data_IF_713798940450
#
_entry.id   IF_713798940450
#
_cell.length_a   1.000
_cell.length_b   1.000
_cell.length_c   1.000
_cell.angle_alpha   90.00
_cell.angle_beta   90.00
_cell.angle_gamma   90.00
#
_symmetry.space_group_name_H-M   'P 1'
#
loop_
_entity.id
_entity.type
_entity.pdbx_description
1 polymer ?
#
# COMPACT_ATOMS: atom_id res chain seq x y z
N UNK A 1 8.77 -2.22 -13.41
CA UNK A 1 8.17 -2.54 -12.23
C UNK A 1 7.05 -2.14 -12.00
N UNK A 2 5.98 -2.86 -11.68
CA UNK A 2 4.43 -2.44 -11.11
C UNK A 2 4.28 -2.87 -9.87
N UNK A 3 3.95 -1.45 -8.84
CA UNK A 3 3.97 -1.88 -7.38
C UNK A 3 2.49 -1.69 -6.67
N UNK A 4 1.71 -1.73 -5.68
CA UNK A 4 0.80 -1.76 -5.08
C UNK A 4 1.18 -1.52 -3.46
N UNK A 5 1.07 -0.32 -2.90
CA UNK A 5 1.47 -0.07 -2.25
C UNK A 5 0.49 0.07 -0.96
N UNK A 6 0.06 -0.42 0.04
CA UNK A 6 -0.42 -0.59 0.91
C UNK A 6 -0.63 1.00 2.17
N UNK A 7 -1.82 1.08 2.81
CA UNK A 7 -1.81 2.14 3.60
C UNK A 7 -0.77 2.25 5.02
N UNK A 8 -0.69 1.26 5.20
CA UNK A 8 0.63 0.82 6.50
C UNK A 8 1.92 1.39 6.09
N UNK A 9 2.28 1.34 4.65
CA UNK A 9 3.72 1.94 4.59
C UNK A 9 3.66 3.28 3.84
N UNK A 10 2.54 3.87 3.72
CA UNK A 10 2.58 5.54 3.83
C UNK A 10 2.60 6.44 5.08
N UNK A 11 1.27 5.15 5.96
CA UNK A 11 1.32 6.05 7.31
C UNK A 11 2.32 5.93 7.96
N UNK A 12 3.72 4.76 7.87
CA UNK A 12 4.40 4.56 8.37
C UNK A 12 5.70 5.89 8.06
N UNK A 13 6.14 6.27 6.52
CA UNK A 13 6.65 6.60 6.32
C UNK A 13 6.73 8.50 6.67
N UNK A 14 5.13 8.54 7.25
CA UNK A 14 4.80 9.84 7.68
C UNK A 14 4.95 10.50 9.14
N UNK A 15 5.27 9.62 9.96
CA UNK A 15 5.91 9.12 11.23
C UNK A 15 7.25 8.91 11.70
N UNK A 16 8.17 10.60 12.10
CA UNK A 16 9.77 9.77 12.04
C UNK A 16 9.62 9.04 13.51
N UNK A 17 8.95 9.47 14.51
CA UNK A 17 8.99 8.41 15.54
C UNK A 17 8.99 6.90 15.48
N UNK A 18 7.66 6.68 14.40
CA UNK A 18 7.71 5.27 13.99
C UNK A 18 8.80 4.23 13.57
N UNK A 19 8.77 3.06 14.61
CA UNK A 19 10.43 1.74 14.38
C UNK A 19 10.32 1.84 13.19
N UNK A 20 9.39 1.30 11.94
CA UNK A 20 9.23 1.32 10.90
C UNK A 20 9.55 1.83 9.94
N UNK A 21 9.62 3.75 10.34
CA UNK A 21 9.59 5.28 9.51
C UNK A 21 11.26 4.91 8.32
N UNK A 22 12.22 4.47 9.22
CA UNK A 22 13.62 4.40 8.07
C UNK A 22 13.68 3.57 6.96
N UNK A 23 12.51 2.35 7.11
CA UNK A 23 13.05 1.17 6.23
C UNK A 23 11.32 1.75 4.96
N UNK A 24 10.67 2.48 5.23
CA UNK A 24 9.44 2.97 4.58
C UNK A 24 9.67 4.09 4.50
N UNK A 25 10.11 5.11 4.45
CA UNK A 25 11.00 6.11 4.13
C UNK A 25 11.94 5.77 2.45
N UNK A 26 12.69 5.01 2.93
CA UNK A 26 13.75 4.28 2.20
C UNK A 26 12.74 3.93 0.69
N UNK A 27 12.20 2.82 0.62
CA UNK A 27 11.10 2.54 0.29
C UNK A 27 10.75 3.50 -0.91
N UNK A 28 9.74 4.37 -0.31
CA UNK A 28 8.97 4.98 -0.47
C UNK A 28 9.57 6.16 -1.60
N UNK A 29 10.87 6.09 -1.26
CA UNK A 29 11.94 6.96 -2.06
C UNK A 29 12.74 6.21 -3.17
N UNK A 30 13.28 5.02 -3.27
CA UNK A 30 13.34 4.34 -4.20
C UNK A 30 12.38 3.80 -5.17
N UNK A 31 11.11 3.82 -4.93
CA UNK A 31 10.09 3.78 -5.79
C UNK A 31 9.34 4.82 -6.42
N UNK A 32 9.83 5.83 -6.38
CA UNK A 32 9.25 7.10 -7.16
C UNK A 32 9.42 6.93 -8.28
N UNK A 33 8.10 7.43 -9.03
CA UNK A 33 8.62 7.10 -10.55
C UNK A 33 8.42 5.94 -10.89
N UNK A 34 8.14 4.45 -10.58
CA UNK A 34 7.99 3.52 -10.87
C UNK A 34 6.25 3.55 -10.91
N UNK A 35 5.34 2.54 -11.58
CA UNK A 35 4.45 2.73 -11.96
C UNK A 35 3.82 1.97 -10.63
N UNK A 36 3.02 2.81 -9.85
CA UNK A 36 2.13 2.28 -8.67
C UNK A 36 0.50 2.70 -9.13
N UNK A 37 0.20 1.08 -8.92
CA UNK A 37 -1.09 1.19 -8.79
C UNK A 37 -1.92 1.35 -7.16
N UNK A 38 -3.16 2.08 -6.83
CA UNK A 38 -3.29 1.87 -5.66
C UNK A 38 -4.70 1.91 -5.34
N UNK A 39 -5.25 1.31 -4.82
CA UNK A 39 -7.31 1.47 -4.55
C UNK A 39 -7.53 3.25 -4.19
N UNK A 40 -8.34 4.05 -4.79
CA UNK A 40 -8.64 5.63 -3.81
C UNK A 40 -8.57 5.35 -2.65
N UNK A 41 -9.06 3.92 -2.11
CA UNK A 41 -9.32 4.04 -0.96
C UNK A 41 -7.94 4.49 0.31
N UNK A 42 -7.08 4.47 -0.28
CA UNK A 42 -5.83 4.80 0.40
C UNK A 42 -5.89 5.88 0.88
N UNK A 43 -6.42 7.18 0.04
CA UNK A 43 -6.59 8.29 0.63
C UNK A 43 -7.08 8.61 1.86
N UNK A 44 -8.43 7.76 1.76
CA UNK A 44 -9.22 7.91 3.16
C UNK A 44 -8.77 6.85 4.61
N UNK A 45 -7.91 6.17 4.24
CA UNK A 45 -7.14 5.16 5.06
C UNK A 45 -5.59 5.92 6.00
N UNK A 46 -5.26 6.64 4.91
CA UNK A 46 -3.94 7.00 5.20
C UNK A 46 -4.41 8.56 6.10
N UNK A 47 -5.68 9.08 5.81
CA UNK A 47 -5.94 10.14 6.64
C UNK A 47 -6.31 10.06 7.74
N UNK A 48 -7.16 9.18 7.81
CA UNK A 48 -7.57 8.15 9.65
C UNK A 48 -6.98 8.14 9.67
N UNK A 49 -5.51 7.52 9.55
CA UNK A 49 -4.66 6.35 10.27
C UNK A 49 -3.80 7.68 10.99
N UNK A 50 -3.51 9.14 10.35
CA UNK A 50 -3.22 9.97 10.57
C UNK A 50 -3.85 10.94 12.50
N UNK A 51 -4.84 11.05 11.38
CA UNK A 51 -6.05 12.04 12.15
C UNK A 51 -6.73 11.57 13.35
N UNK A 52 -7.12 10.28 13.56
CA UNK A 52 -8.01 9.70 14.41
C UNK A 52 -6.68 9.51 15.99
N UNK A 53 -5.62 9.17 15.86
CA UNK A 53 -4.30 9.06 17.10
C UNK A 53 -3.73 10.59 17.23
N UNK A 54 -4.05 11.37 16.53
CA UNK A 54 -2.92 12.86 16.82
C UNK A 54 -4.30 14.46 16.94
N UNK A 55 -4.98 14.18 15.82
CA UNK A 55 -6.34 15.30 15.52
C UNK A 55 -5.53 16.46 15.00
N UNK A 56 -4.55 15.93 14.59
CA UNK A 56 -3.42 16.55 13.69
C UNK A 56 -4.03 16.74 11.95
N UNK A 57 -4.92 17.68 11.79
CA UNK A 57 -5.34 18.21 10.41
C UNK A 57 -4.72 18.24 9.03
N UNK A 58 -3.87 19.03 9.42
CA UNK A 58 -2.59 19.80 8.73
C UNK A 58 -1.37 18.36 8.06
N UNK A 59 -1.63 17.84 9.35
CA UNK A 59 0.01 16.51 9.23
C UNK A 59 -1.01 15.61 7.73
N UNK A 60 -2.35 15.55 8.34
CA UNK A 60 -3.59 14.39 7.62
C UNK A 60 -3.30 14.73 6.76
N UNK A 61 -3.60 16.34 5.82
CA UNK A 61 -3.69 16.69 4.94
C UNK A 61 -2.66 16.85 3.50
N UNK A 62 -1.43 16.82 4.47
CA UNK A 62 -0.31 16.92 3.64
C UNK A 62 -0.28 15.51 3.11
N UNK A 63 -0.33 14.18 3.76
CA UNK A 63 -0.16 12.79 3.62
C UNK A 63 -0.91 12.74 2.63
N UNK A 64 -2.55 13.10 2.74
CA UNK A 64 -3.39 12.66 1.63
C UNK A 64 -2.65 12.99 0.09
N UNK A 65 -2.31 14.48 0.14
CA UNK A 65 -1.75 15.32 -0.88
C UNK A 65 -0.90 14.29 -1.39
N UNK A 66 -0.12 14.46 -0.42
CA UNK A 66 1.45 13.47 -1.14
C UNK A 66 1.13 12.26 -1.54
N UNK A 67 0.30 11.62 -1.42
CA UNK A 67 0.11 10.14 -2.24
C UNK A 67 -0.89 10.51 -3.57
N UNK A 68 -1.86 11.42 -3.24
CA UNK A 68 -2.51 11.88 -4.51
C UNK A 68 -1.50 12.55 -5.31
N UNK A 69 -0.53 12.74 -5.29
CA UNK A 69 0.66 13.59 -6.13
C UNK A 69 1.96 12.90 -6.33
N UNK A 70 1.74 11.43 -5.64
CA UNK A 70 2.99 10.68 -5.68
C UNK A 70 3.46 10.23 -7.21
N UNK A 71 4.65 10.48 -7.23
CA UNK A 71 5.45 10.43 -8.75
C UNK A 71 5.16 8.93 -9.59
N UNK A 72 4.29 8.72 -10.56
CA UNK A 72 4.37 7.18 -10.87
C UNK A 72 2.82 6.67 -10.30
N UNK A 73 1.86 7.35 -9.15
CA UNK A 73 0.46 7.08 -8.88
C UNK A 73 -0.53 6.87 -10.17
N UNK A 74 -1.00 5.95 -10.01
CA UNK A 74 -2.53 5.77 -10.61
C UNK A 74 -3.50 5.29 -9.48
N UNK A 75 -4.54 6.02 -9.16
CA UNK A 75 -5.70 6.13 -8.49
C UNK A 75 -6.56 5.30 -9.19
N UNK A 76 -6.76 3.77 -8.32
CA UNK A 76 -7.86 2.93 -9.02
C UNK A 76 -9.21 2.99 -8.02
N UNK A 77 -10.23 3.52 -9.04
CA UNK A 77 -11.97 3.76 -8.64
C UNK A 77 -12.04 2.28 -8.01
N UNK A 78 -12.80 2.30 -6.54
CA UNK A 78 -13.63 0.82 -5.87
C UNK A 78 -14.63 1.07 -6.35
N UNK A 79 -14.92 0.74 -7.69
CA UNK A 79 -16.17 0.66 -8.48
C UNK A 79 -17.06 -0.97 -8.00
N UNK A 80 -17.68 -1.19 -8.13
CA UNK A 80 -18.23 -2.36 -7.94
C UNK A 80 -18.38 -3.48 -8.81
N UNK A 81 -17.70 -3.58 -10.17
CA UNK A 81 -16.55 -4.59 -10.57
C UNK A 81 -15.65 -5.35 -9.29
N UNK A 82 -14.47 -4.27 -9.29
CA UNK A 82 -13.29 -3.82 -7.99
C UNK A 82 -13.67 -4.70 -6.77
N UNK A 83 -15.40 -4.30 -6.47
CA UNK A 83 -15.65 -4.44 -5.13
C UNK A 83 -16.07 -6.14 -4.80
N UNK A 84 -16.55 -6.06 -6.02
CA UNK A 84 -16.89 -7.90 -6.34
C UNK A 84 -15.90 -8.71 -6.35
N UNK A 85 -14.75 -8.12 -6.42
CA UNK A 85 -13.22 -9.45 -7.24
C UNK A 85 -12.81 -9.03 -5.36
N UNK A 86 -12.71 -8.18 -4.95
CA UNK A 86 -12.66 -8.21 -3.68
C UNK A 86 -12.75 -9.38 -2.37
N UNK A 87 -14.39 -9.03 -2.64
CA UNK A 87 -15.04 -9.62 -2.04
C UNK A 87 -15.06 -11.27 -1.66
N UNK A 88 -14.65 -11.37 -3.41
CA UNK A 88 -14.28 -13.42 -3.99
C UNK A 88 -12.65 -13.38 -2.63
N UNK A 89 -12.03 -12.78 -3.10
CA UNK A 89 -10.53 -12.48 -2.39
C UNK A 89 -10.40 -12.80 -1.27
N UNK A 90 -11.25 -11.96 0.02
CA UNK A 90 -12.08 -11.89 1.11
C UNK A 90 -12.23 -13.05 1.76
N UNK A 91 -12.98 -13.58 0.72
CA UNK A 91 -14.01 -14.37 1.75
C UNK A 91 -12.76 -15.82 1.12
N UNK A 92 -12.27 -15.79 0.34
CA UNK A 92 -11.52 -17.41 0.02
C UNK A 92 -10.47 -17.23 0.79
N UNK A 93 -10.07 -16.15 1.17
CA UNK A 93 -8.44 -16.05 2.43
C UNK A 93 -8.48 -15.48 3.36
N UNK A 94 -9.88 -15.27 4.06
CA UNK A 94 -10.15 -14.86 5.18
C UNK A 94 -9.61 -13.86 5.62
N UNK A 95 -9.71 -12.55 4.84
CA UNK A 95 -8.98 -11.46 4.62
C UNK A 95 -10.04 -10.47 4.87
N UNK A 96 -9.54 -9.01 5.98
CA UNK A 96 -10.29 -7.75 5.92
C UNK A 96 -10.78 -7.56 4.61
N UNK A 97 -12.24 -6.51 4.27
CA UNK A 97 -12.27 -6.43 2.52
C UNK A 97 -11.46 -5.10 2.34
N UNK A 98 -10.52 -4.46 3.31
CA UNK A 98 -10.12 -2.82 2.36
C UNK A 98 -8.39 -3.89 2.22
N UNK A 99 -8.16 -4.73 2.84
CA UNK A 99 -6.87 -5.47 2.57
C UNK A 99 -7.06 -6.83 1.38
N UNK A 100 -8.19 -7.14 0.53
CA UNK A 100 -8.76 -7.86 -0.13
C UNK A 100 -9.21 -6.79 -1.17
N UNK A 101 -8.77 -5.78 -0.73
CA UNK A 101 -9.02 -4.48 -2.32
C UNK A 101 -7.75 -4.29 -2.48
N UNK A 102 -6.80 -3.84 -1.80
CA UNK A 102 -5.22 -3.94 -2.50
C UNK A 102 -4.86 -5.06 -3.22
N UNK A 103 -5.51 -6.44 -2.79
CA UNK A 103 -4.78 -7.38 -3.42
C UNK A 103 -5.68 -7.48 -4.79
N UNK A 104 -6.73 -7.26 -4.73
CA UNK A 104 -7.38 -7.52 -5.83
C UNK A 104 -6.71 -6.40 -7.19
N UNK A 105 -6.38 -5.23 -6.29
CA UNK A 105 -5.88 -4.01 -7.80
C UNK A 105 -4.74 -4.79 -8.33
N UNK A 106 -3.81 -5.25 -7.19
CA UNK A 106 -2.51 -5.91 -7.56
C UNK A 106 -2.16 -6.82 -8.70
N UNK A 107 -3.56 -7.85 -8.56
CA UNK A 107 -3.92 -8.96 -9.37
C UNK A 107 -4.00 -8.42 -11.02
N UNK A 108 -4.67 -7.05 -10.87
CA UNK A 108 -5.79 -6.96 -11.90
C UNK A 108 -4.23 -6.13 -12.55
N UNK A 109 -3.54 -5.65 -12.01
CA UNK A 109 -2.76 -4.80 -12.85
C UNK A 109 -0.89 -5.71 -12.98
N UNK A 110 -1.07 -6.95 -12.48
CA UNK A 110 0.23 -7.62 -12.19
C UNK A 110 1.30 -6.97 -11.42
N UNK A 111 1.05 -6.59 -10.23
CA UNK A 111 2.07 -5.56 -9.33
C UNK A 111 2.14 -6.33 -8.56
N UNK A 112 3.20 -6.10 -8.00
CA UNK A 112 3.60 -6.96 -6.03
C UNK A 112 3.48 -5.86 -5.36
N UNK A 113 2.50 -6.64 -4.36
CA UNK A 113 2.01 -5.62 -3.23
C UNK A 113 3.00 -5.40 -2.03
N UNK A 114 3.09 -4.37 -1.53
CA UNK A 114 3.76 -4.24 -0.42
C UNK A 114 3.13 -3.50 0.75
N UNK A 115 3.08 -4.17 1.27
CA UNK A 115 2.91 -4.11 2.89
C UNK A 115 3.39 -4.25 4.24
N UNK A 116 3.19 -3.60 5.36
CA UNK A 116 3.86 -4.35 6.45
C UNK A 116 2.84 -4.77 7.35
N UNK A 117 1.23 -5.12 6.83
CA UNK A 117 0.57 -5.78 7.38
C UNK A 117 0.59 -7.25 7.55
N UNK A 118 0.95 -7.77 8.66
CA UNK A 118 1.76 -9.87 8.60
C UNK A 118 0.34 -10.44 8.33
N UNK A 119 -0.95 -10.14 8.60
CA UNK A 119 -2.02 -10.84 8.13
C UNK A 119 -1.80 -10.84 6.89
N UNK A 120 -1.87 -9.90 6.38
CA UNK A 120 -2.00 -9.74 4.57
C UNK A 120 -1.09 -10.16 4.05
N UNK A 121 0.02 -10.14 4.57
CA UNK A 121 1.02 -10.78 3.61
C UNK A 121 1.05 -12.40 3.77
N UNK A 122 0.48 -12.98 4.97
CA UNK A 122 0.31 -14.51 5.32
C UNK A 122 -0.96 -14.88 4.85
N UNK A 123 -1.84 -14.03 4.21
CA UNK A 123 -3.08 -14.54 3.69
C UNK A 123 -2.90 -14.07 2.53
N UNK A 124 -2.55 -13.70 1.91
CA UNK A 124 -2.44 -13.21 0.03
C UNK A 124 -2.58 -14.51 -0.23
N UNK A 125 -3.30 -14.80 -1.67
CA UNK A 125 -3.30 -15.79 -2.76
C UNK A 125 -1.93 -15.62 -3.39
N UNK A 126 -1.62 -17.24 -3.37
CA UNK A 126 -0.53 -17.24 -4.75
C UNK A 126 -0.20 -16.20 -6.15
N UNK A 127 -1.36 -16.29 -6.33
CA UNK A 127 -1.40 -15.61 -7.67
C UNK A 127 -0.80 -14.13 -7.60
N UNK A 128 -0.47 -13.45 -6.47
CA UNK A 128 0.23 -11.87 -6.08
C UNK A 128 1.16 -11.97 -5.13
N UNK A 129 2.37 -11.58 -5.95
CA UNK A 129 3.79 -11.66 -5.12
C UNK A 129 3.31 -10.37 -4.01
N UNK A 130 3.44 -10.75 -2.84
CA UNK A 130 3.55 -9.53 -2.29
C UNK A 130 4.61 -9.90 -1.03
N UNK A 131 5.24 -8.56 -0.43
CA UNK A 131 6.14 -8.72 0.72
C UNK A 131 6.03 -7.33 1.75
N UNK A 132 7.12 -7.63 2.61
CA UNK A 132 7.14 -5.97 3.41
C UNK A 132 8.23 -5.32 2.37
N UNK A 133 8.41 -4.25 2.46
CA UNK A 133 9.26 -3.02 2.22
C UNK A 133 10.72 -3.22 2.69
N UNK A 134 10.73 -4.05 4.11
CA UNK A 134 11.89 -4.80 4.12
C UNK A 134 12.61 -5.56 2.92
N UNK A 135 12.00 -6.64 2.55
CA UNK A 135 11.96 -7.91 2.17
C UNK A 135 12.53 -7.62 0.28
N UNK A 136 11.52 -6.31 0.58
CA UNK A 136 11.40 -5.24 -1.34
C UNK A 136 13.06 -4.76 -1.45
N UNK A 137 13.16 -4.10 -0.82
CA UNK A 137 14.63 -3.44 -0.29
C UNK A 137 15.87 -4.39 -0.47
N UNK A 138 15.67 -5.52 0.47
CA UNK A 138 17.05 -6.44 0.59
C UNK A 138 16.67 -6.97 -1.20
N UNK A 139 15.93 -7.70 -1.81
CA UNK A 139 15.71 -8.00 -3.05
C UNK A 139 16.26 -7.38 -4.04
N UNK A 140 15.52 -5.73 -4.27
CA UNK A 140 16.49 -5.00 -4.81
C UNK A 140 17.98 -4.52 -4.75
N UNK A 141 18.63 -4.78 -3.78
CA UNK A 141 19.85 -4.65 -3.11
C UNK A 141 20.51 -5.93 -4.12
N UNK A 142 20.02 -7.19 -4.34
CA UNK A 142 20.83 -8.36 -4.70
C UNK A 142 20.91 -8.25 -6.28
N UNK A 143 19.89 -7.43 -6.56
CA UNK A 143 19.78 -7.65 -7.60
C UNK A 143 20.37 -6.16 -8.68
N UNK A 144 21.10 -5.19 -7.88
CA UNK A 144 21.88 -4.36 -8.09
C UNK A 144 20.79 -3.18 -8.73
N UNK A 145 19.63 -3.40 -8.51
CA UNK A 145 18.79 -2.53 -8.76
C UNK A 145 18.22 -0.86 -7.92
#
# INVERSE_FOLDING_TARGET
MRLTIDASVFVSAARPSEQLYPLSYRFLHRVKGSKIFCPNLVLAECGAAIARPTGDSLLSGRLVNLIKNFPGMTQISLDLPLALRAAEIAIENRLRGADAVYIAVARDYDAILVSWDEEMLERCPESVLAMSPEVWLENAAMTGE
#
